data_IF_651824021594
#
_entry.id   IF_651824021594
#
_cell.length_a   1.000
_cell.length_b   1.000
_cell.length_c   1.000
_cell.angle_alpha   90.00
_cell.angle_beta   90.00
_cell.angle_gamma   90.00
#
_symmetry.space_group_name_H-M   'P 1'
#
loop_
_entity.id
_entity.type
_entity.pdbx_description
1 polymer ?
#
# COMPACT_ATOMS: atom_id res chain seq x y z
N UNK A 1 -6.33 54.22 -31.59
CA UNK A 1 -6.00 53.78 -31.18
C UNK A 1 -5.80 53.40 -29.97
N UNK A 2 -6.32 53.14 -29.19
CA UNK A 2 -5.41 52.41 -28.20
C UNK A 2 -6.35 51.64 -27.83
N UNK A 3 -7.06 50.85 -27.97
CA UNK A 3 -7.52 49.82 -28.38
C UNK A 3 -6.48 48.80 -27.50
N UNK A 4 -6.35 49.00 -27.92
CA UNK A 4 -5.12 47.26 -27.90
C UNK A 4 -4.18 47.53 -26.66
N UNK A 5 -4.53 47.68 -25.94
CA UNK A 5 -3.94 47.72 -24.69
C UNK A 5 -4.26 46.81 -24.05
N UNK A 6 -5.62 46.57 -24.31
CA UNK A 6 -6.12 45.96 -22.78
C UNK A 6 -5.98 44.44 -22.94
N UNK A 7 -6.02 43.89 -23.36
CA UNK A 7 -5.77 42.60 -23.39
C UNK A 7 -5.25 41.92 -23.22
N UNK A 8 -3.99 42.15 -22.84
CA UNK A 8 -2.95 41.88 -22.11
C UNK A 8 -3.12 41.03 -20.69
N UNK A 9 -3.31 41.67 -20.01
CA UNK A 9 -3.83 41.73 -18.50
C UNK A 9 -4.23 40.00 -18.53
N UNK A 10 -4.45 39.67 -18.52
CA UNK A 10 -5.61 38.48 -18.60
C UNK A 10 -4.68 36.86 -18.51
N UNK A 11 -3.78 37.76 -18.76
CA UNK A 11 -2.78 36.43 -18.86
C UNK A 11 -2.36 35.83 -17.81
N UNK A 12 -1.93 36.45 -17.30
CA UNK A 12 -0.91 36.86 -15.94
C UNK A 12 -1.47 35.51 -15.22
N UNK A 13 -2.59 36.01 -14.94
CA UNK A 13 -3.48 34.89 -13.93
C UNK A 13 -3.17 33.76 -13.75
N UNK A 14 -2.90 32.94 -15.00
CA UNK A 14 -2.98 31.88 -15.54
C UNK A 14 -1.93 31.32 -14.16
N UNK A 15 -0.83 31.89 -14.28
CA UNK A 15 0.00 30.87 -13.79
C UNK A 15 -0.04 30.84 -12.45
N UNK A 16 -0.11 31.61 -12.19
CA UNK A 16 -0.31 31.42 -10.50
C UNK A 16 -1.25 30.56 -9.79
N UNK A 17 -2.25 29.96 -10.41
CA UNK A 17 -3.02 28.35 -10.42
C UNK A 17 -2.16 27.27 -9.89
N UNK A 18 -1.29 27.23 -10.81
CA UNK A 18 -0.85 25.68 -11.28
C UNK A 18 -0.05 25.71 -9.79
N UNK A 19 0.65 26.80 -8.92
CA UNK A 19 1.74 26.71 -8.27
C UNK A 19 1.00 26.31 -6.98
N UNK A 20 0.03 26.37 -6.46
CA UNK A 20 -0.50 26.24 -5.67
C UNK A 20 -1.37 24.65 -5.58
N UNK A 21 -1.08 23.90 -6.37
CA UNK A 21 -1.10 22.48 -6.43
C UNK A 21 -0.50 21.48 -6.32
N UNK A 22 0.89 22.39 -5.85
CA UNK A 22 1.99 21.39 -6.05
C UNK A 22 2.11 21.22 -4.54
N UNK A 23 2.13 19.55 -4.23
CA UNK A 23 2.81 19.00 -3.09
C UNK A 23 3.63 18.11 -3.60
N UNK A 24 4.46 18.23 -2.60
CA UNK A 24 5.78 17.24 -2.53
C UNK A 24 4.92 15.54 -2.80
N UNK A 25 5.18 14.40 -3.66
CA UNK A 25 4.70 13.49 -3.58
C UNK A 25 5.91 12.54 -3.02
N UNK A 26 5.47 11.45 -2.75
CA UNK A 26 6.44 10.35 -2.32
C UNK A 26 7.79 10.20 -3.90
N UNK A 27 8.40 9.57 -3.22
CA UNK A 27 9.75 9.42 -4.46
C UNK A 27 9.17 8.17 -5.22
N UNK A 28 8.95 7.92 -6.88
CA UNK A 28 9.10 7.25 -7.47
C UNK A 28 9.32 5.83 -7.49
N UNK A 29 10.36 5.53 -6.59
CA UNK A 29 10.52 4.04 -5.77
C UNK A 29 9.88 3.86 -5.09
N UNK A 30 9.55 4.38 -4.25
CA UNK A 30 8.78 4.37 -3.09
C UNK A 30 7.13 3.98 -3.45
N UNK A 31 6.61 4.88 -4.17
CA UNK A 31 5.26 4.54 -4.87
C UNK A 31 4.96 3.53 -5.40
N UNK A 32 6.10 3.00 -6.27
CA UNK A 32 6.35 1.88 -6.84
C UNK A 32 5.98 0.29 -5.54
N UNK A 33 7.26 0.96 -4.65
CA UNK A 33 7.13 -0.27 -3.85
C UNK A 33 5.96 -0.40 -2.73
N UNK A 34 5.46 0.70 -2.48
CA UNK A 34 4.15 0.64 -1.77
C UNK A 34 2.98 -0.28 -2.43
N UNK A 35 2.75 0.47 -3.67
CA UNK A 35 2.08 -0.74 -4.51
C UNK A 35 2.12 -1.50 -4.38
N UNK A 36 3.30 -2.11 -5.21
CA UNK A 36 3.75 -3.51 -4.51
C UNK A 36 3.26 -4.40 -3.66
N UNK A 37 3.36 -3.68 -2.28
CA UNK A 37 3.52 -4.28 -0.92
C UNK A 37 2.03 -4.21 -0.86
N UNK A 38 0.94 -3.36 -1.16
CA UNK A 38 -0.60 -3.79 -1.08
C UNK A 38 -0.78 -4.71 -2.25
N UNK A 39 -0.06 -4.84 -3.47
CA UNK A 39 -0.63 -5.59 -3.74
C UNK A 39 -0.19 -7.31 -2.99
N UNK A 40 0.91 -7.49 -2.33
CA UNK A 40 1.09 -8.45 -1.91
C UNK A 40 -0.20 -8.85 -0.46
N UNK A 41 -0.19 -7.99 0.10
CA UNK A 41 -1.03 -7.59 1.52
C UNK A 41 -2.61 -8.19 0.84
N UNK A 42 -3.08 -8.17 -0.51
CA UNK A 42 -4.18 -8.79 -1.02
C UNK A 42 -4.27 -10.16 -1.51
N UNK A 43 -2.56 -10.59 -1.76
CA UNK A 43 -2.65 -12.62 -2.26
C UNK A 43 -2.37 -12.90 -0.83
N UNK A 44 -2.24 -12.02 0.27
CA UNK A 44 -1.91 -12.55 2.12
C UNK A 44 -3.63 -12.99 1.94
N UNK A 45 -4.67 -11.82 2.18
CA UNK A 45 -5.89 -11.87 2.21
C UNK A 45 -6.44 -12.64 1.47
N UNK A 46 -6.23 -12.78 0.43
CA UNK A 46 -7.38 -13.96 -0.53
C UNK A 46 -6.86 -15.46 -0.12
N UNK A 47 -5.45 -15.71 0.07
CA UNK A 47 -5.09 -17.07 0.66
C UNK A 47 -5.71 -17.37 1.85
N UNK A 48 -5.54 -16.21 2.78
CA UNK A 48 -6.42 -16.75 3.81
C UNK A 48 -7.85 -16.98 3.87
N UNK A 49 -8.27 -16.46 2.78
CA UNK A 49 -10.15 -17.06 2.78
C UNK A 49 -10.24 -17.71 2.12
N UNK A 50 -8.71 -18.76 1.31
CA UNK A 50 -9.04 -19.90 0.92
C UNK A 50 -9.12 -20.81 2.21
N UNK A 51 -7.63 -20.40 2.97
CA UNK A 51 -7.54 -21.12 4.34
C UNK A 51 -8.56 -21.57 5.09
N UNK A 52 -9.65 -20.83 4.87
CA UNK A 52 -10.29 -20.67 5.68
C UNK A 52 -11.50 -21.36 5.84
N UNK A 53 -11.75 -21.62 4.02
CA UNK A 53 -12.72 -22.58 3.49
C UNK A 53 -12.87 -23.85 3.99
N UNK A 54 -11.56 -24.77 3.79
CA UNK A 54 -10.58 -25.91 4.18
C UNK A 54 -10.67 -26.03 5.49
N UNK A 55 -10.28 -25.15 5.99
CA UNK A 55 -9.64 -25.29 7.56
C UNK A 55 -10.79 -24.67 8.92
N UNK A 56 -11.49 -23.92 8.12
CA UNK A 56 -12.64 -23.28 9.39
C UNK A 56 -11.94 -22.53 10.30
N UNK A 57 -10.64 -22.24 9.73
CA UNK A 57 -9.82 -21.37 10.76
C UNK A 57 -9.08 -20.44 9.57
N UNK A 58 -8.43 -18.98 9.86
CA UNK A 58 -7.87 -18.63 9.35
C UNK A 58 -6.18 -19.31 9.99
N UNK A 59 -5.30 -18.92 8.93
CA UNK A 59 -4.08 -19.35 8.96
C UNK A 59 -2.68 -18.47 8.98
N UNK A 60 -1.70 -18.57 9.87
CA UNK A 60 -0.54 -18.02 9.77
C UNK A 60 0.43 -18.07 8.64
N UNK A 61 1.04 -16.95 8.38
CA UNK A 61 2.22 -17.06 7.71
C UNK A 61 2.70 -18.53 6.79
N UNK A 62 3.20 -19.26 8.41
CA UNK A 62 4.03 -20.53 7.89
C UNK A 62 2.73 -21.83 7.52
N UNK A 63 1.72 -21.47 8.06
CA UNK A 63 0.36 -22.27 7.14
C UNK A 63 0.13 -22.01 5.78
N UNK A 64 0.24 -20.73 5.40
CA UNK A 64 -0.47 -20.58 4.18
C UNK A 64 1.02 -21.19 3.04
N UNK A 65 2.06 -21.09 3.31
CA UNK A 65 3.21 -21.33 2.62
C UNK A 65 3.47 -23.10 2.65
N UNK A 66 2.76 -23.85 3.86
CA UNK A 66 2.76 -24.87 3.84
C UNK A 66 2.27 -26.08 3.25
N UNK A 67 0.84 -24.99 3.09
CA UNK A 67 -0.03 -25.65 2.09
C UNK A 67 -0.84 -24.93 0.71
N UNK A 68 0.77 -24.08 0.03
CA UNK A 68 1.22 -24.05 -0.86
C UNK A 68 0.43 -23.26 -1.44
N UNK A 69 -0.54 -22.17 -0.73
CA UNK A 69 -1.56 -21.33 -0.78
C UNK A 69 -0.76 -19.72 -0.81
N UNK A 70 0.60 -19.51 -0.65
CA UNK A 70 1.25 -18.19 -0.56
C UNK A 70 3.33 -19.22 -1.12
N UNK A 71 3.66 -18.10 -2.04
CA UNK A 71 4.94 -18.79 -2.37
C UNK A 71 6.01 -17.45 -1.88
N UNK A 72 7.13 -17.41 -1.15
CA UNK A 72 7.91 -17.06 -0.83
C UNK A 72 8.07 -16.67 0.96
N UNK A 73 8.71 -15.86 1.04
CA UNK A 73 8.73 -15.99 2.85
C UNK A 73 8.06 -14.22 3.32
N UNK A 74 8.50 -14.35 4.47
CA UNK A 74 7.96 -12.88 4.93
C UNK A 74 8.73 -12.15 4.95
N UNK A 75 10.12 -11.89 3.95
CA UNK A 75 10.78 -10.87 3.42
C UNK A 75 10.34 -10.14 1.96
N UNK A 76 9.59 -9.33 1.71
CA UNK A 76 9.21 -8.95 0.23
C UNK A 76 9.90 -7.43 0.45
N UNK A 77 10.08 -7.20 -0.81
CA UNK A 77 10.36 -6.05 -0.81
C UNK A 77 10.94 -4.77 -0.16
N UNK A 78 11.67 -5.65 1.05
CA UNK A 78 12.13 -4.58 1.95
C UNK A 78 11.23 -4.49 3.04
N UNK A 79 10.52 -5.09 2.67
CA UNK A 79 9.33 -5.26 4.09
C UNK A 79 9.33 -6.73 5.08
N UNK A 80 8.86 -6.41 6.11
CA UNK A 80 8.36 -7.99 6.65
C UNK A 80 7.34 -8.26 6.81
N UNK A 81 6.43 -8.97 6.17
CA UNK A 81 5.31 -9.29 7.11
C UNK A 81 5.19 -10.34 8.12
N UNK A 82 3.92 -9.88 8.78
CA UNK A 82 3.72 -10.83 9.86
C UNK A 82 2.10 -11.08 9.97
N UNK A 83 1.39 -12.03 10.25
CA UNK A 83 0.04 -12.43 10.46
C UNK A 83 -0.05 -12.88 11.98
N UNK A 84 -1.01 -12.15 12.22
CA UNK A 84 -1.51 -12.44 13.78
C UNK A 84 -3.39 -12.91 13.69
N UNK A 85 -3.41 -13.93 14.09
CA UNK A 85 -4.90 -14.92 13.53
C UNK A 85 -5.72 -14.66 14.75
N UNK A 86 -7.21 -14.81 14.37
CA UNK A 86 -7.41 -15.08 15.92
C UNK A 86 -9.00 -15.74 15.61
N UNK A 87 -8.54 -17.31 15.30
CA UNK A 87 -9.23 -18.43 15.07
C UNK A 87 -10.06 -18.15 13.52
N UNK A 88 -11.23 -17.74 13.58
CA UNK A 88 -12.06 -17.91 12.51
C UNK A 88 -12.81 -17.06 12.23
N UNK A 89 -12.75 -16.03 13.45
CA UNK A 89 -12.46 -14.52 13.41
C UNK A 89 -12.59 -13.30 12.70
N UNK A 90 -10.78 -13.73 12.61
CA UNK A 90 -10.15 -12.65 11.62
C UNK A 90 -8.45 -12.78 11.55
N UNK A 91 -7.85 -12.37 10.79
CA UNK A 91 -6.65 -12.08 10.82
C UNK A 91 -6.42 -10.48 10.95
N UNK A 92 -4.67 -10.29 10.93
CA UNK A 92 -4.71 -9.16 10.91
C UNK A 92 -2.67 -9.08 10.02
N UNK A 93 -2.69 -8.75 8.95
CA UNK A 93 -1.47 -9.12 8.28
C UNK A 93 -0.52 -7.34 8.31
N UNK A 94 0.46 -7.28 8.85
CA UNK A 94 1.48 -6.09 9.04
C UNK A 94 2.81 -6.10 8.29
N UNK A 95 2.70 -5.62 7.27
CA UNK A 95 3.95 -5.09 6.34
C UNK A 95 4.57 -4.07 6.98
N UNK A 96 6.04 -4.26 7.43
CA UNK A 96 7.09 -3.09 8.08
C UNK A 96 8.08 -2.81 7.49
N UNK A 97 8.62 -2.12 7.04
CA UNK A 97 9.80 -1.54 6.49
C UNK A 97 10.99 -2.26 7.31
N UNK A 98 11.92 -3.00 6.92
CA UNK A 98 13.03 -3.68 7.42
C UNK A 98 14.02 -2.84 6.84
N UNK A 99 14.07 -2.64 5.16
CA UNK A 99 16.03 -1.97 4.96
C UNK A 99 16.05 -0.75 5.44
N UNK A 100 17.35 -0.65 6.00
CA UNK A 100 17.44 0.49 6.10
C UNK A 100 17.68 2.23 4.86
N UNK A 101 17.39 1.44 3.77
CA UNK A 101 16.66 2.78 3.07
C UNK A 101 15.75 2.74 2.79
N UNK A 102 14.79 2.13 3.85
CA UNK A 102 13.03 2.41 3.76
C UNK A 102 12.81 2.73 4.83
N UNK A 103 13.79 3.79 5.48
CA UNK A 103 13.14 3.99 7.13
C UNK A 103 12.40 5.29 6.74
N UNK A 104 11.42 5.83 7.62
CA UNK A 104 10.40 6.71 7.37
C UNK A 104 9.40 6.03 6.36
N UNK A 105 9.08 4.91 6.03
CA UNK A 105 8.29 4.36 4.76
C UNK A 105 7.03 3.65 5.28
N UNK A 106 6.08 4.25 4.72
CA UNK A 106 4.56 3.40 5.90
C UNK A 106 4.75 1.76 6.19
N UNK A 107 4.25 1.77 7.68
CA UNK A 107 3.34 0.26 7.59
C UNK A 107 2.36 0.48 7.32
N UNK A 108 2.17 -0.76 6.71
CA UNK A 108 0.93 -1.18 5.50
C UNK A 108 -0.16 -2.44 6.74
N UNK A 109 -1.47 -2.29 7.20
CA UNK A 109 -2.19 -2.91 7.57
C UNK A 109 -3.19 -3.86 6.50
N UNK A 110 -3.81 -5.15 7.11
CA UNK A 110 -5.31 -5.59 6.38
C UNK A 110 -5.93 -6.56 7.15
N UNK A 111 -6.90 -6.81 7.59
CA UNK A 111 -7.61 -7.29 7.69
C UNK A 111 -8.43 -8.16 7.18
N UNK A 112 -9.68 -9.13 7.57
CA UNK A 112 -10.23 -9.75 6.96
C UNK A 112 -11.33 -8.87 6.11
N UNK A 113 -11.25 -7.48 6.23
CA UNK A 113 -11.92 -6.70 5.64
C UNK A 113 -11.43 -5.94 3.75
N UNK A 114 -10.30 -6.89 3.87
CA UNK A 114 -9.72 -6.73 2.78
C UNK A 114 -9.19 -5.50 2.69
N UNK A 115 -9.44 -4.43 3.57
CA UNK A 115 -9.09 -3.23 3.50
C UNK A 115 -7.96 -2.77 3.50
N UNK A 116 -6.50 -2.13 2.75
CA UNK A 116 -5.41 -1.63 3.06
C UNK A 116 -4.83 -0.57 3.53
N UNK A 117 -5.04 -0.37 4.87
CA UNK A 117 -4.45 1.26 5.55
C UNK A 117 -3.40 1.50 5.63
N UNK A 118 -3.15 2.21 5.97
CA UNK A 118 -1.12 3.15 6.34
C UNK A 118 -0.91 3.64 7.46
N UNK A 119 -0.09 3.36 7.85
CA UNK A 119 0.31 4.32 8.94
C UNK A 119 1.82 4.77 9.09
#
# INVERSE_FOLDING_TARGET
>A
MPREIHMRSAVSILGLVMTLGCRPAAPPQQQIDVVGIKAELLVIGQAEGHYLVEHSTYATLEQLQQDSLLTGGADRRGYVFSVAVDGSRGFTVTATPSDADKKGWPTLGMDQSMQVTER
#
